data_IF_821254905177
#
_entry.id   IF_821254905177
#
_cell.length_a   1.000
_cell.length_b   1.000
_cell.length_c   1.000
_cell.angle_alpha   90.00
_cell.angle_beta   90.00
_cell.angle_gamma   90.00
#
_symmetry.space_group_name_H-M   'P 1'
#
loop_
_entity.id
_entity.type
_entity.pdbx_description
1 polymer ?
#
# COMPACT_ATOMS: atom_id res chain seq x y z
N UNK A 1 -11.29 6.38 -5.11
CA UNK A 1 -11.59 5.13 -5.65
C UNK A 1 -12.87 4.96 -5.68
N UNK A 2 -13.72 4.62 -6.77
CA UNK A 2 -15.35 4.68 -6.76
C UNK A 2 -16.16 3.61 -6.86
N UNK A 3 -16.92 2.51 -6.62
CA UNK A 3 -17.60 1.66 -6.96
C UNK A 3 -18.29 0.82 -5.90
N UNK A 4 -19.13 -0.45 -5.92
CA UNK A 4 -20.27 -1.05 -4.80
C UNK A 4 -19.39 -1.52 -3.51
N UNK A 5 -19.92 -1.61 -2.54
CA UNK A 5 -19.52 -2.07 -1.42
C UNK A 5 -18.94 -3.23 -1.25
N UNK A 6 -17.72 -3.94 -0.91
CA UNK A 6 -17.23 -4.92 -1.19
C UNK A 6 -16.39 -5.22 -1.91
N UNK A 7 -16.15 -4.66 -3.03
CA UNK A 7 -14.87 -4.76 -3.87
C UNK A 7 -13.56 -4.43 -3.82
N UNK A 8 -13.27 -4.16 -2.39
CA UNK A 8 -11.83 -4.27 -2.04
C UNK A 8 -11.29 -2.91 -1.75
N UNK A 9 -11.97 -1.34 -1.77
CA UNK A 9 -11.56 -0.21 -2.42
C UNK A 9 -11.00 0.04 -0.58
N UNK A 10 -11.12 -0.15 0.40
CA UNK A 10 -11.01 0.30 1.44
C UNK A 10 -9.25 -0.89 1.66
N UNK A 11 -9.01 -1.65 1.64
CA UNK A 11 -8.21 -2.52 1.28
C UNK A 11 -7.12 -2.12 0.40
N UNK A 12 -7.69 -1.60 -0.70
CA UNK A 12 -6.57 -0.95 -1.36
C UNK A 12 -5.93 0.36 -0.83
N UNK A 13 -7.03 1.18 0.01
CA UNK A 13 -6.73 2.32 0.62
C UNK A 13 -5.62 1.91 1.53
N UNK A 14 -6.00 0.84 2.37
CA UNK A 14 -4.99 0.74 3.58
C UNK A 14 -3.58 0.04 3.36
N UNK A 15 -3.52 -0.91 1.80
CA UNK A 15 -2.50 -1.33 1.52
C UNK A 15 -1.60 0.22 0.67
N UNK A 16 -2.33 1.62 0.19
CA UNK A 16 -1.32 2.48 0.15
C UNK A 16 -0.75 3.03 1.02
N UNK A 17 -1.69 3.28 2.18
CA UNK A 17 -1.28 3.62 2.88
C UNK A 17 -0.18 3.07 4.09
N UNK A 18 0.04 1.86 3.43
CA UNK A 18 0.93 0.87 4.25
C UNK A 18 0.78 0.51 5.62
N UNK A 19 -0.69 0.45 5.70
CA UNK A 19 -1.62 0.16 7.00
C UNK A 19 -1.70 -1.28 6.92
N UNK A 20 -1.72 -1.86 5.59
CA UNK A 20 -2.14 -3.03 5.69
C UNK A 20 -1.44 -3.35 4.41
N UNK A 21 -0.30 -4.56 4.59
CA UNK A 21 0.38 -5.36 3.24
C UNK A 21 -0.61 -5.81 1.95
N UNK A 22 0.13 -6.20 0.86
CA UNK A 22 -0.87 -6.87 -0.28
C UNK A 22 -0.02 -8.06 0.03
N UNK A 23 -0.66 -8.66 -0.23
CA UNK A 23 -0.83 -10.31 -0.36
C UNK A 23 0.51 -10.86 -1.20
N UNK A 24 0.41 -10.17 -2.63
CA UNK A 24 1.70 -10.50 -3.54
C UNK A 24 1.81 -8.66 -4.43
N UNK A 25 2.56 -8.77 -4.87
CA UNK A 25 3.38 -7.48 -5.90
C UNK A 25 4.00 -6.75 -4.83
N UNK A 26 4.01 -5.34 -5.86
CA UNK A 26 4.93 -4.23 -5.52
C UNK A 26 4.23 -2.97 -5.71
N UNK A 27 4.44 -2.38 -4.60
CA UNK A 27 4.21 -0.74 -4.51
C UNK A 27 5.39 0.26 -4.35
N UNK A 28 5.60 0.89 -5.33
CA UNK A 28 6.73 2.06 -5.55
C UNK A 28 5.88 3.61 -5.39
N UNK A 29 6.73 4.62 -4.36
CA UNK A 29 6.75 5.69 -4.53
C UNK A 29 7.84 6.39 -5.19
N UNK A 30 7.08 6.64 -6.45
CA UNK A 30 8.71 6.68 -7.60
C UNK A 30 9.38 5.95 -7.49
N UNK A 31 10.39 6.11 -7.46
CA UNK A 31 11.93 4.84 -7.90
C UNK A 31 12.01 3.91 -7.01
N UNK A 32 11.65 3.80 -5.36
CA UNK A 32 11.31 3.73 -4.24
C UNK A 32 10.63 2.36 -4.20
N UNK A 33 10.89 0.90 -4.07
CA UNK A 33 9.99 0.11 -3.09
C UNK A 33 9.76 0.25 -1.89
N UNK A 34 8.04 0.61 -2.17
CA UNK A 34 7.80 0.42 -0.47
C UNK A 34 7.27 -0.68 0.41
N UNK A 35 6.93 -1.79 -0.37
CA UNK A 35 6.24 -3.01 0.31
C UNK A 35 7.49 -3.85 0.44
N UNK A 36 8.98 -3.38 -0.07
CA UNK A 36 9.95 -4.38 0.60
C UNK A 36 9.93 -4.85 1.84
N UNK A 37 10.59 -6.52 2.00
CA UNK A 37 10.63 -6.69 3.52
C UNK A 37 11.60 -6.07 3.95
N UNK A 38 11.55 -5.54 5.72
CA UNK A 38 12.28 -4.79 6.15
C UNK A 38 12.19 -3.16 5.75
N UNK A 39 11.75 -2.56 4.86
CA UNK A 39 11.20 -1.47 4.60
C UNK A 39 10.73 -0.11 5.79
N UNK A 40 11.50 0.31 6.11
CA UNK A 40 11.24 1.56 6.87
C UNK A 40 9.81 2.40 6.40
N UNK A 41 8.26 2.25 7.50
CA UNK A 41 7.44 2.76 7.15
C UNK A 41 7.75 4.55 7.07
N UNK A 42 8.89 4.91 8.08
CA UNK A 42 8.85 6.20 8.81
C UNK A 42 9.30 6.66 7.56
N UNK A 43 10.12 6.37 6.56
CA UNK A 43 10.49 7.24 5.48
C UNK A 43 9.28 7.73 4.21
N UNK A 44 8.26 6.43 4.03
CA UNK A 44 7.85 6.92 3.15
C UNK A 44 6.63 8.21 3.36
N UNK A 45 6.60 8.16 5.04
CA UNK A 45 5.25 9.07 5.44
C UNK A 45 5.97 10.35 6.32
N UNK A 46 7.00 11.00 5.62
CA UNK A 46 7.60 12.39 5.59
C UNK A 46 7.48 13.26 5.15
#
# INVERSE_FOLDING_TARGET
VIGPSGTGKSTLIRCINLLEKPTDGQIFLGNEEITAKGYDIKKARQ
#
